data_IF_555437258484
#
_entry.id   IF_555437258484
#
_cell.length_a   1.000
_cell.length_b   1.000
_cell.length_c   1.000
_cell.angle_alpha   90.00
_cell.angle_beta   90.00
_cell.angle_gamma   90.00
#
_symmetry.space_group_name_H-M   'P 1'
#
loop_
_entity.id
_entity.type
_entity.pdbx_description
1 polymer ?
#
# COMPACT_ATOMS: atom_id res chain seq x y z
N UNK A 1 25.63 -25.81 -5.78
CA UNK A 1 25.65 -24.34 -6.77
C UNK A 1 24.98 -24.38 -7.96
N UNK A 2 25.20 -25.63 -8.39
CA UNK A 2 24.76 -25.64 -10.08
C UNK A 2 23.26 -25.19 -10.30
N UNK A 3 22.26 -26.38 -9.34
CA UNK A 3 20.60 -25.87 -9.27
C UNK A 3 20.58 -24.72 -9.40
N UNK A 4 21.02 -23.38 -8.53
CA UNK A 4 21.01 -22.43 -8.31
C UNK A 4 21.35 -21.09 -9.23
N UNK A 5 22.02 -21.44 -10.13
CA UNK A 5 22.86 -20.78 -11.37
C UNK A 5 21.55 -21.05 -12.66
N UNK A 6 21.03 -22.42 -12.43
CA UNK A 6 19.99 -22.88 -13.70
C UNK A 6 18.58 -22.06 -13.63
N UNK A 7 18.16 -22.07 -11.89
CA UNK A 7 16.88 -21.15 -11.54
C UNK A 7 17.12 -20.33 -11.75
N UNK A 8 18.55 -19.15 -11.67
CA UNK A 8 18.33 -17.98 -11.75
C UNK A 8 18.50 -17.55 -13.28
N UNK A 9 19.09 -18.12 -14.32
CA UNK A 9 18.95 -18.08 -15.49
C UNK A 9 17.69 -17.83 -16.53
N UNK A 10 16.57 -19.46 -15.78
CA UNK A 10 15.96 -19.57 -16.31
C UNK A 10 14.53 -17.97 -15.83
N UNK A 11 14.60 -17.72 -14.43
CA UNK A 11 14.22 -16.79 -14.14
C UNK A 11 13.87 -15.08 -15.28
N UNK A 12 15.55 -15.18 -15.00
CA UNK A 12 16.09 -13.66 -15.56
C UNK A 12 15.40 -14.02 -17.30
N UNK A 13 15.22 -15.03 -17.67
CA UNK A 13 15.16 -15.21 -19.05
C UNK A 13 13.75 -15.29 -19.34
N UNK A 14 12.62 -15.56 -18.26
CA UNK A 14 11.24 -15.71 -18.54
C UNK A 14 10.98 -14.21 -18.43
N UNK A 15 11.50 -13.14 -17.20
CA UNK A 15 11.23 -12.12 -17.10
C UNK A 15 12.00 -10.94 -18.69
N UNK A 16 12.69 -11.59 -19.11
CA UNK A 16 13.35 -10.43 -20.54
C UNK A 16 12.55 -11.13 -21.66
N UNK A 17 11.76 -11.85 -21.83
CA UNK A 17 10.91 -12.58 -22.68
C UNK A 17 9.61 -11.74 -22.63
N UNK A 18 8.99 -12.22 -21.26
CA UNK A 18 7.77 -11.22 -20.87
C UNK A 18 7.93 -9.61 -21.12
N UNK A 19 8.94 -8.84 -20.70
CA UNK A 19 9.18 -7.71 -21.18
C UNK A 19 9.49 -7.24 -22.71
N UNK A 20 10.27 -8.20 -23.34
CA UNK A 20 10.52 -8.00 -24.84
C UNK A 20 8.89 -8.29 -25.76
N UNK A 21 8.19 -9.06 -24.92
CA UNK A 21 6.57 -9.26 -25.51
C UNK A 21 6.04 -8.12 -25.80
N UNK A 22 5.75 -7.73 -24.26
CA UNK A 22 5.07 -6.06 -23.88
C UNK A 22 5.78 -5.03 -25.01
N UNK A 23 6.86 -4.79 -25.32
CA UNK A 23 7.34 -3.90 -25.77
C UNK A 23 7.77 -3.90 -27.54
N UNK A 24 7.82 -4.88 -28.11
CA UNK A 24 7.57 -5.52 -29.39
C UNK A 24 5.80 -5.45 -29.72
N UNK A 25 4.98 -5.96 -28.87
CA UNK A 25 3.50 -5.67 -28.48
C UNK A 25 3.52 -4.58 -28.87
N UNK A 26 4.01 -3.14 -28.07
CA UNK A 26 3.73 -1.85 -28.19
C UNK A 26 4.16 -1.40 -29.03
N UNK A 27 4.92 -1.68 -29.99
CA UNK A 27 5.88 -0.87 -31.03
C UNK A 27 5.10 -1.67 -32.39
N UNK A 28 4.42 -2.64 -32.80
CA UNK A 28 3.44 -2.59 -33.56
C UNK A 28 2.41 -2.22 -33.82
N UNK A 29 1.30 -2.08 -32.29
CA UNK A 29 0.64 -1.47 -31.98
C UNK A 29 0.58 -0.14 -32.59
N UNK A 30 1.48 0.49 -32.13
CA UNK A 30 1.99 2.10 -32.31
C UNK A 30 2.10 2.26 -34.29
N UNK A 31 3.13 1.36 -35.06
CA UNK A 31 2.76 1.13 -36.48
C UNK A 31 1.33 0.68 -37.07
N UNK A 32 0.69 0.50 -36.57
CA UNK A 32 -0.50 0.17 -36.61
C UNK A 32 -1.83 1.38 -36.74
N UNK A 33 -1.46 1.85 -35.34
CA UNK A 33 -2.09 3.11 -34.43
C UNK A 33 -2.43 4.32 -35.83
N UNK A 34 -0.73 4.23 -36.19
CA UNK A 34 -0.18 5.66 -37.29
C UNK A 34 -1.33 5.74 -38.45
N UNK A 35 -2.04 4.09 -38.94
CA UNK A 35 -2.43 3.62 -40.22
C UNK A 35 -4.14 3.73 -40.00
N UNK A 36 -4.47 3.77 -39.01
CA UNK A 36 -6.05 3.92 -38.33
C UNK A 36 -6.64 5.65 -38.14
N UNK A 37 -7.94 5.63 -37.92
CA UNK A 37 -8.53 6.85 -37.82
C UNK A 37 -8.63 6.67 -36.37
N UNK A 38 -8.85 7.67 -35.77
CA UNK A 38 -8.21 7.87 -34.11
C UNK A 38 -9.36 7.16 -33.03
N UNK A 39 -10.70 6.46 -33.41
CA UNK A 39 -10.99 5.95 -32.93
C UNK A 39 -10.88 4.21 -32.90
N UNK A 40 -10.51 3.74 -33.46
CA UNK A 40 -9.73 2.44 -34.32
C UNK A 40 -8.11 2.39 -33.65
N UNK A 41 -7.59 3.50 -33.53
CA UNK A 41 -6.16 3.75 -32.73
C UNK A 41 -6.64 3.65 -31.39
N UNK A 42 -7.33 4.39 -30.84
CA UNK A 42 -7.96 4.43 -29.19
C UNK A 42 -8.00 2.39 -28.43
N UNK A 43 -9.27 2.42 -29.48
CA UNK A 43 -9.14 0.66 -29.32
C UNK A 43 -7.94 -0.06 -29.11
N UNK A 44 -7.59 -0.12 -30.53
CA UNK A 44 -6.03 -0.80 -30.72
C UNK A 44 -5.03 -0.70 -29.12
N UNK A 45 -5.07 0.34 -28.69
CA UNK A 45 -4.08 0.72 -27.52
C UNK A 45 -5.00 0.09 -26.19
N UNK A 46 -5.82 0.88 -26.20
CA UNK A 46 -6.78 -0.31 -25.48
C UNK A 46 -6.81 -1.96 -25.13
N UNK A 47 -6.84 -2.65 -26.34
CA UNK A 47 -6.79 -4.10 -26.33
C UNK A 47 -4.81 -4.31 -26.28
N UNK A 48 -4.14 -3.38 -26.27
CA UNK A 48 -2.58 -3.52 -25.56
C UNK A 48 -2.52 -3.55 -24.53
N UNK A 49 -2.47 -2.37 -24.21
CA UNK A 49 -2.76 -2.20 -22.63
C UNK A 49 -3.62 -3.46 -21.87
N UNK A 50 -4.61 -4.29 -22.18
CA UNK A 50 -4.77 -5.05 -21.45
C UNK A 50 -4.08 -6.47 -21.55
N UNK A 51 -3.32 -6.37 -22.98
CA UNK A 51 -2.53 -7.60 -23.27
C UNK A 51 -1.14 -7.51 -22.42
N UNK A 52 -1.14 -6.49 -22.38
CA UNK A 52 0.25 -5.98 -21.18
C UNK A 52 0.15 -6.46 -19.91
N UNK A 53 -0.74 -5.91 -19.77
CA UNK A 53 -1.43 -5.66 -18.18
C UNK A 53 -1.21 -7.39 -17.50
N UNK A 54 -1.89 -8.23 -18.52
CA UNK A 54 -2.37 -9.55 -18.26
C UNK A 54 -0.76 -10.44 -18.14
N UNK A 55 0.19 -9.77 -19.62
CA UNK A 55 1.22 -10.50 -19.34
C UNK A 55 2.13 -10.04 -17.94
N UNK A 56 2.33 -9.41 -17.78
CA UNK A 56 2.71 -8.91 -16.24
C UNK A 56 1.91 -9.76 -14.98
N UNK A 57 0.58 -9.64 -14.85
CA UNK A 57 -0.51 -10.57 -14.42
C UNK A 57 0.53 -12.03 -13.98
N UNK A 58 0.11 -12.62 -15.20
CA UNK A 58 1.24 -14.01 -15.54
C UNK A 58 2.59 -14.12 -15.00
N UNK A 59 2.94 -13.06 -15.06
CA UNK A 59 4.41 -12.94 -14.85
C UNK A 59 4.57 -13.41 -13.03
N UNK A 60 3.62 -12.16 -12.90
CA UNK A 60 3.63 -12.10 -11.30
C UNK A 60 3.73 -13.11 -10.29
N UNK A 61 2.57 -13.60 -10.85
CA UNK A 61 2.08 -15.13 -10.42
C UNK A 61 2.81 -16.15 -10.41
N UNK A 62 3.72 -16.19 -11.52
CA UNK A 62 4.80 -17.36 -11.94
C UNK A 62 6.09 -17.07 -11.10
N UNK A 63 6.62 -15.61 -11.28
CA UNK A 63 7.82 -15.51 -10.54
C UNK A 63 7.33 -15.50 -8.76
N UNK A 64 6.43 -15.00 -8.31
CA UNK A 64 6.49 -14.21 -7.03
C UNK A 64 7.15 -13.61 -6.24
N UNK A 65 7.12 -13.39 -4.96
CA UNK A 65 7.97 -12.27 -4.48
C UNK A 65 8.31 -11.10 -5.23
N UNK A 66 9.25 -10.40 -5.26
CA UNK A 66 9.27 -8.95 -5.65
C UNK A 66 8.55 -8.52 -7.20
N UNK A 67 8.05 -9.73 -7.73
CA UNK A 67 7.38 -9.29 -9.14
C UNK A 67 5.74 -9.44 -8.90
N UNK A 68 5.05 -10.02 -7.57
CA UNK A 68 4.01 -9.86 -6.68
C UNK A 68 3.82 -8.03 -6.34
N UNK A 69 5.09 -8.27 -5.42
CA UNK A 69 5.21 -6.47 -5.05
C UNK A 69 4.97 -5.33 -6.10
N UNK A 70 5.79 -5.60 -7.13
CA UNK A 70 6.00 -4.37 -8.14
C UNK A 70 4.50 -4.49 -8.60
N UNK A 71 3.54 -5.29 -8.89
CA UNK A 71 2.79 -5.21 -9.26
C UNK A 71 1.26 -5.04 -9.13
N UNK A 72 1.30 -5.07 -7.42
CA UNK A 72 0.72 -4.39 -6.58
C UNK A 72 0.37 -3.03 -6.48
N UNK A 73 2.36 -2.66 -6.29
CA UNK A 73 2.40 -1.24 -6.63
C UNK A 73 2.02 -0.73 -7.73
N UNK A 74 2.64 -0.92 -8.63
CA UNK A 74 1.33 -0.75 -10.16
C UNK A 74 0.46 -0.24 -10.17
N UNK A 75 -0.56 -1.51 -9.74
CA UNK A 75 -2.05 -1.91 -9.59
C UNK A 75 -3.18 -0.54 -8.45
N UNK A 76 -2.00 0.17 -7.71
CA UNK A 76 -2.81 0.74 -6.81
C UNK A 76 -1.98 2.07 -7.52
N UNK A 77 -1.87 2.21 -8.50
CA UNK A 77 -1.06 3.56 -9.29
C UNK A 77 -2.01 3.91 -10.70
N UNK A 78 -3.00 4.61 -10.65
CA UNK A 78 -3.23 4.61 -11.66
C UNK A 78 -3.30 6.23 -12.19
N UNK A 79 -2.09 6.83 -11.98
CA UNK A 79 -1.49 7.77 -12.24
C UNK A 79 0.02 7.64 -13.09
N UNK A 80 0.41 6.18 -12.85
CA UNK A 80 1.71 5.51 -13.44
C UNK A 80 1.17 4.81 -15.10
N UNK A 81 -0.04 4.55 -14.84
CA UNK A 81 -0.50 3.10 -15.61
C UNK A 81 -1.76 3.60 -15.99
N UNK A 82 -2.09 2.90 -17.34
CA UNK A 82 -3.69 3.05 -18.43
C UNK A 82 -4.27 1.81 -17.30
N UNK A 83 -5.75 2.48 -16.96
CA UNK A 83 -6.81 1.74 -16.48
C UNK A 83 -6.63 0.01 -16.44
N UNK A 84 -6.13 -0.82 -17.41
CA UNK A 84 -6.35 -1.63 -17.98
C UNK A 84 -5.18 -2.55 -16.69
N UNK A 85 -3.95 -1.73 -16.37
CA UNK A 85 -2.87 -2.38 -15.42
C UNK A 85 -3.36 -2.41 -13.83
N UNK A 86 -4.35 -1.72 -13.70
CA UNK A 86 -4.94 -1.69 -12.18
C UNK A 86 -6.01 -2.51 -12.25
N UNK A 87 -7.01 -2.67 -12.85
CA UNK A 87 -8.02 -3.54 -13.08
C UNK A 87 -7.20 -4.97 -12.95
N UNK A 88 -6.00 -5.32 -14.38
CA UNK A 88 -5.19 -6.69 -13.75
C UNK A 88 -4.61 -7.12 -12.72
N UNK A 89 -3.20 -6.40 -12.32
CA UNK A 89 -2.53 -6.42 -11.32
C UNK A 89 -3.35 -5.99 -9.95
N UNK A 90 -4.65 -5.33 -9.56
CA UNK A 90 -5.12 -5.10 -7.93
C UNK A 90 -5.36 -6.73 -8.02
N UNK A 91 -5.65 -7.79 -8.39
CA UNK A 91 -5.87 -9.40 -8.73
C UNK A 91 -4.50 -9.66 -7.64
N UNK A 92 -3.66 -9.05 -7.37
CA UNK A 92 -2.59 -9.72 -7.06
C UNK A 92 -2.66 -9.43 -5.09
N UNK A 93 -3.65 -8.09 -4.90
CA UNK A 93 -3.52 -7.84 -3.54
C UNK A 93 -4.29 -8.98 -2.93
N UNK A 94 -5.41 -9.85 -3.07
CA UNK A 94 -6.00 -10.70 -2.23
C UNK A 94 -5.97 -12.02 -2.63
N UNK A 95 -4.76 -12.61 -3.48
CA UNK A 95 -4.66 -13.89 -3.22
C UNK A 95 -2.69 -14.60 -3.74
N UNK A 96 -2.15 -14.52 -2.46
CA UNK A 96 -0.71 -15.26 -3.16
C UNK A 96 -1.09 -16.42 -2.22
N UNK A 97 -0.79 -17.78 -3.28
CA UNK A 97 -0.76 -19.46 -2.56
C UNK A 97 -0.04 -19.54 -1.44
N UNK A 98 -0.18 -20.04 -0.80
CA UNK A 98 0.56 -20.27 0.72
C UNK A 98 2.08 -20.99 0.32
N UNK A 99 3.12 -21.26 1.03
CA UNK A 99 3.72 -22.25 0.69
C UNK A 99 3.46 -22.92 1.72
N UNK A 100 4.06 -24.48 1.37
CA UNK A 100 3.89 -25.34 2.21
C UNK A 100 4.56 -25.25 3.40
N UNK A 101 3.58 -25.79 4.74
CA UNK A 101 3.97 -25.64 6.05
C UNK A 101 5.27 -26.41 6.98
N UNK A 102 5.95 -27.00 5.96
CA UNK A 102 6.79 -28.12 5.96
C UNK A 102 7.81 -27.19 5.96
N UNK A 103 8.05 -25.89 5.13
CA UNK A 103 8.90 -24.76 4.69
C UNK A 103 9.36 -23.70 5.88
N UNK A 104 8.08 -23.58 6.22
CA UNK A 104 7.77 -22.68 7.33
C UNK A 104 8.06 -23.06 8.54
N UNK A 105 8.00 -24.19 9.02
CA UNK A 105 8.33 -24.90 10.18
C UNK A 105 10.15 -24.94 10.17
N UNK A 106 10.64 -25.11 8.82
CA UNK A 106 12.02 -25.06 8.52
C UNK A 106 12.90 -23.79 8.75
N UNK A 107 11.75 -22.76 8.34
CA UNK A 107 12.62 -21.52 8.78
C UNK A 107 12.49 -21.03 9.70
N UNK A 108 11.64 -21.06 10.47
CA UNK A 108 10.95 -21.11 11.73
C UNK A 108 12.15 -21.74 13.17
N UNK A 109 12.65 -22.38 12.71
CA UNK A 109 13.30 -24.02 13.48
C UNK A 109 14.54 -23.16 13.05
N UNK A 110 15.39 -22.84 11.83
CA UNK A 110 16.58 -22.42 11.16
C UNK A 110 16.79 -21.15 11.80
N UNK A 111 15.99 -20.23 12.08
CA UNK A 111 16.42 -18.88 12.81
C UNK A 111 16.54 -19.12 14.58
N UNK A 112 15.69 -19.94 15.03
CA UNK A 112 14.94 -19.57 16.59
C UNK A 112 15.90 -20.78 16.99
N UNK A 113 16.84 -21.61 16.30
CA UNK A 113 17.74 -22.51 16.91
C UNK A 113 16.59 -23.71 17.39
N UNK A 114 15.22 -24.04 17.63
CA UNK A 114 14.86 -25.08 18.24
C UNK A 114 13.70 -25.57 17.47
N UNK A 115 13.38 -26.60 17.92
CA UNK A 115 12.20 -27.17 16.92
C UNK A 115 10.91 -26.31 16.93
N UNK A 116 9.99 -26.41 16.18
CA UNK A 116 8.83 -25.61 15.95
C UNK A 116 8.06 -26.34 17.90
N UNK A 117 7.69 -27.02 17.87
CA UNK A 117 7.25 -28.07 19.22
C UNK A 117 7.48 -27.90 20.49
N UNK A 118 8.81 -27.37 20.26
CA UNK A 118 9.40 -26.82 21.34
C UNK A 118 8.99 -25.43 21.94
N UNK A 119 8.98 -24.28 20.56
CA UNK A 119 8.68 -23.10 21.11
C UNK A 119 7.47 -22.57 21.33
N UNK A 120 6.21 -23.65 20.76
CA UNK A 120 4.78 -23.32 20.91
C UNK A 120 4.08 -24.38 21.26
N UNK A 121 3.12 -24.37 21.91
CA UNK A 121 2.26 -25.42 22.67
C UNK A 121 1.58 -25.88 21.55
N UNK A 122 1.20 -25.10 20.68
CA UNK A 122 0.60 -25.70 19.12
C UNK A 122 0.62 -24.55 18.26
N UNK A 123 0.59 -25.16 17.05
CA UNK A 123 0.91 -24.13 16.04
C UNK A 123 0.39 -24.78 14.59
N UNK A 124 -0.89 -23.87 14.30
CA UNK A 124 -1.61 -23.79 13.13
C UNK A 124 -1.12 -24.23 11.69
N UNK A 125 -1.06 -25.54 11.10
CA UNK A 125 -0.77 -25.31 9.40
C UNK A 125 -1.32 -24.85 8.71
N UNK A 126 -2.68 -24.32 8.48
CA UNK A 126 -3.16 -23.81 8.02
C UNK A 126 -2.99 -22.21 8.26
N UNK A 127 -2.37 -21.13 7.09
CA UNK A 127 -2.09 -19.97 7.26
C UNK A 127 -3.13 -18.94 7.55
N UNK A 128 -3.40 -18.40 8.20
CA UNK A 128 -4.26 -16.93 8.44
C UNK A 128 -4.25 -16.14 7.71
N UNK A 129 -2.78 -16.34 6.70
CA UNK A 129 -2.67 -15.00 5.76
C UNK A 129 -1.56 -15.76 4.95
N UNK A 130 -1.29 -15.20 3.79
CA UNK A 130 -0.33 -15.36 2.77
C UNK A 130 0.00 -14.03 2.00
N UNK A 131 1.22 -13.52 1.98
CA UNK A 131 1.57 -12.42 1.31
C UNK A 131 2.65 -12.33 0.54
N UNK A 132 3.08 -11.62 -0.41
CA UNK A 132 4.32 -11.69 -1.14
C UNK A 132 5.42 -12.48 -1.01
N UNK A 133 6.06 -11.80 0.32
CA UNK A 133 7.23 -12.24 0.90
C UNK A 133 7.00 -12.96 2.07
N UNK A 134 5.95 -13.10 2.52
CA UNK A 134 5.64 -14.13 3.67
C UNK A 134 4.41 -14.25 4.29
N UNK A 135 4.22 -15.58 5.18
CA UNK A 135 2.75 -15.72 5.47
C UNK A 135 2.89 -16.13 6.97
N UNK A 136 1.48 -15.98 7.19
CA UNK A 136 1.24 -15.78 9.01
C UNK A 136 0.40 -16.93 9.48
N UNK A 137 0.55 -17.34 10.77
CA UNK A 137 -0.25 -18.73 11.10
C UNK A 137 0.05 -18.65 12.20
N UNK A 138 -1.65 -19.17 13.21
CA UNK A 138 -1.99 -18.86 14.42
C UNK A 138 -1.23 -20.02 15.50
N UNK A 139 -0.30 -19.45 16.31
CA UNK A 139 0.22 -20.49 17.74
C UNK A 139 -0.39 -20.02 18.90
N UNK A 140 0.47 -20.98 20.01
CA UNK A 140 0.06 -20.80 21.08
C UNK A 140 1.15 -21.19 21.76
N UNK A 141 1.68 -19.59 22.79
CA UNK A 141 2.59 -19.90 23.73
C UNK A 141 2.24 -20.81 25.01
N UNK A 142 3.49 -21.45 25.47
CA UNK A 142 3.56 -22.59 26.48
C UNK A 142 2.95 -21.83 27.80
N UNK A 143 2.93 -20.66 27.89
CA UNK A 143 2.02 -19.53 29.24
C UNK A 143 1.05 -18.99 28.45
N UNK A 144 0.14 -19.93 27.29
CA UNK A 144 -1.38 -19.88 27.00
C UNK A 144 -1.29 -18.86 26.45
N UNK A 145 -0.69 -17.82 26.00
CA UNK A 145 -0.92 -16.39 24.97
C UNK A 145 -1.34 -17.11 23.43
N UNK A 146 -2.09 -16.27 22.89
CA UNK A 146 -2.14 -16.53 21.42
C UNK A 146 -1.49 -15.39 20.91
N UNK A 147 -0.67 -16.46 19.54
CA UNK A 147 0.16 -15.26 19.03
C UNK A 147 -0.27 -15.52 17.21
N UNK A 148 0.00 -14.78 16.09
CA UNK A 148 0.76 -14.86 15.48
C UNK A 148 2.43 -14.64 15.10
N UNK A 149 2.23 -15.45 13.55
CA UNK A 149 4.03 -15.85 13.57
C UNK A 149 3.94 -15.48 12.31
N UNK A 150 4.14 -14.62 11.58
CA UNK A 150 4.99 -14.55 10.53
C UNK A 150 6.34 -14.71 10.21
N UNK A 151 6.34 -14.87 8.95
CA UNK A 151 7.29 -16.26 8.70
C UNK A 151 7.65 -15.78 6.99
N UNK A 152 8.84 -15.57 6.79
CA UNK A 152 9.23 -14.67 5.21
C UNK A 152 9.95 -16.14 4.78
N UNK A 153 9.71 -16.27 3.61
CA UNK A 153 9.46 -17.11 2.90
C UNK A 153 11.09 -17.46 2.62
N UNK A 154 11.73 -18.61 2.55
CA UNK A 154 13.22 -18.81 2.53
C UNK A 154 14.18 -18.16 0.97
N UNK A 155 13.47 -18.56 0.21
CA UNK A 155 14.41 -17.85 -1.29
C UNK A 155 14.15 -16.35 -1.70
N UNK A 156 13.27 -15.22 -0.75
CA UNK A 156 12.68 -14.27 -0.98
C UNK A 156 13.90 -13.56 -0.95
N UNK A 157 14.84 -13.69 0.60
CA UNK A 157 16.06 -12.20 0.51
C UNK A 157 16.79 -12.99 -0.77
N UNK A 158 17.06 -14.26 -1.12
CA UNK A 158 17.88 -14.32 -2.22
C UNK A 158 17.83 -13.75 -3.66
N UNK A 159 16.19 -14.01 -3.86
CA UNK A 159 16.12 -13.37 -5.35
C UNK A 159 15.58 -11.86 -5.13
N UNK A 160 15.01 -11.12 -4.34
CA UNK A 160 15.03 -9.62 -4.56
C UNK A 160 16.22 -9.43 -4.85
N UNK A 161 17.29 -9.52 -4.71
CA UNK A 161 18.47 -8.67 -5.45
C UNK A 161 18.51 -8.81 -6.90
N UNK A 162 18.11 -10.14 -7.32
CA UNK A 162 18.53 -10.62 -9.24
C UNK A 162 17.38 -9.41 -9.30
N UNK A 163 16.02 -9.64 -9.02
CA UNK A 163 14.80 -9.66 -9.73
C UNK A 163 14.85 -7.89 -9.51
N UNK A 164 15.38 -7.41 -8.86
CA UNK A 164 15.67 -5.80 -8.96
C UNK A 164 17.19 -5.34 -9.85
N UNK A 165 17.93 -7.00 -10.00
CA UNK A 165 18.95 -5.92 -11.11
C UNK A 165 17.98 -6.31 -12.47
N UNK A 166 17.07 -6.88 -12.39
CA UNK A 166 16.64 -7.71 -13.81
C UNK A 166 15.75 -6.31 -14.04
N UNK A 167 15.12 -5.73 -12.99
CA UNK A 167 14.35 -4.82 -13.13
C UNK A 167 15.06 -3.84 -13.48
N UNK A 168 15.75 -3.05 -13.11
CA UNK A 168 16.74 -2.11 -13.40
C UNK A 168 17.23 -2.02 -15.03
N UNK A 169 17.99 -3.05 -15.51
CA UNK A 169 18.29 -3.57 -16.80
C UNK A 169 17.06 -3.50 -17.78
N UNK A 170 15.95 -3.81 -17.17
CA UNK A 170 14.98 -3.73 -18.15
C UNK A 170 14.91 -2.37 -18.59
N UNK A 171 14.39 -1.88 -17.27
CA UNK A 171 13.77 0.06 -17.24
C UNK A 171 14.98 0.58 -17.75
N UNK A 172 16.26 0.49 -17.70
CA UNK A 172 17.25 1.16 -17.95
C UNK A 172 17.52 1.23 -19.46
N UNK A 173 16.95 -0.16 -20.06
CA UNK A 173 17.03 -0.38 -21.45
C UNK A 173 15.39 -0.17 -22.27
N UNK A 174 14.69 0.33 -21.88
CA UNK A 174 13.12 1.15 -22.02
C UNK A 174 13.70 2.24 -22.28
N UNK A 175 14.44 2.95 -20.95
CA UNK A 175 14.05 4.57 -20.75
C UNK A 175 15.45 4.87 -21.84
N UNK A 176 16.35 4.23 -22.68
CA UNK A 176 17.48 4.41 -23.56
C UNK A 176 16.32 4.50 -25.01
N UNK A 177 15.43 4.23 -25.29
CA UNK A 177 14.42 3.98 -26.27
C UNK A 177 13.72 4.89 -25.91
N UNK A 178 13.01 5.06 -25.29
CA UNK A 178 11.74 5.34 -24.81
C UNK A 178 12.07 6.91 -23.95
N UNK A 179 12.44 7.87 -24.28
CA UNK A 179 12.70 8.88 -22.97
C UNK A 179 11.39 9.35 -22.13
N UNK A 180 10.21 9.15 -22.82
CA UNK A 180 8.91 9.68 -22.02
C UNK A 180 8.44 8.67 -21.39
N UNK A 181 8.58 7.48 -21.02
CA UNK A 181 8.66 6.34 -20.61
C UNK A 181 9.81 5.98 -19.52
N UNK A 182 10.54 6.49 -18.88
CA UNK A 182 11.60 6.86 -17.71
C UNK A 182 10.53 6.08 -16.35
N UNK A 183 10.72 4.94 -15.77
CA UNK A 183 10.46 4.21 -15.07
C UNK A 183 11.32 3.81 -13.76
N UNK A 184 12.80 4.08 -13.94
CA UNK A 184 14.09 4.40 -13.27
C UNK A 184 14.27 4.79 -12.13
N UNK A 185 13.19 6.21 -11.84
CA UNK A 185 13.00 6.26 -10.02
C UNK A 185 12.03 5.31 -9.62
N UNK A 186 10.87 5.12 -9.99
CA UNK A 186 10.43 3.73 -9.55
C UNK A 186 11.00 2.24 -9.06
N UNK A 187 11.42 1.84 -10.34
CA UNK A 187 12.40 0.76 -9.77
C UNK A 187 13.61 1.37 -8.89
N UNK A 188 14.59 2.22 -8.88
CA UNK A 188 15.47 2.78 -7.33
C UNK A 188 14.71 2.50 -6.38
N UNK A 189 13.07 3.10 -6.24
CA UNK A 189 12.35 3.29 -4.76
C UNK A 189 12.13 2.14 -4.29
N UNK A 190 11.64 1.10 -5.21
CA UNK A 190 11.39 -0.28 -5.00
C UNK A 190 12.90 -1.24 -4.12
N UNK A 191 13.93 -1.41 -5.13
CA UNK A 191 15.00 -1.43 -4.78
C UNK A 191 15.65 -0.78 -3.32
N UNK A 192 15.25 0.41 -2.74
CA UNK A 192 15.31 0.40 -1.34
C UNK A 192 14.49 0.15 -0.09
N UNK A 193 13.10 0.09 -0.79
CA UNK A 193 12.23 -0.09 -0.28
C UNK A 193 12.21 -1.40 0.02
N UNK A 194 12.04 -2.50 -1.16
CA UNK A 194 12.01 -4.37 -0.52
C UNK A 194 13.08 -5.19 0.38
N UNK A 195 13.98 -4.38 0.12
CA UNK A 195 15.25 -4.61 1.34
C UNK A 195 14.67 -4.79 2.75
N UNK A 196 14.20 -3.45 3.13
CA UNK A 196 13.48 -3.12 4.36
C UNK A 196 12.51 -3.83 5.27
N UNK A 197 11.58 -4.27 4.25
CA UNK A 197 10.70 -5.26 4.43
C UNK A 197 10.87 -6.61 4.32
N UNK A 198 12.36 -7.08 4.60
CA UNK A 198 12.85 -8.14 4.45
C UNK A 198 13.10 -8.21 5.68
N UNK A 199 13.61 -7.53 6.90
CA UNK A 199 14.12 -7.21 8.18
C UNK A 199 13.06 -6.70 9.17
N UNK A 200 12.43 -8.52 9.33
CA UNK A 200 11.27 -7.98 10.39
C UNK A 200 11.52 -7.79 11.80
N UNK A 201 13.01 -7.81 12.11
CA UNK A 201 13.48 -6.98 13.19
C UNK A 201 13.00 -5.23 13.48
N UNK A 202 13.36 -5.12 12.08
CA UNK A 202 12.94 -3.69 12.16
C UNK A 202 11.43 -3.32 12.26
N UNK A 203 10.47 -4.12 11.34
CA UNK A 203 8.90 -4.03 11.38
C UNK A 203 8.70 -4.13 12.78
N UNK A 204 9.09 -5.28 13.82
CA UNK A 204 8.86 -5.49 15.17
C UNK A 204 9.23 -4.42 16.07
N UNK A 205 10.22 -3.40 15.68
CA UNK A 205 10.46 -2.28 16.42
C UNK A 205 9.85 -0.78 15.75
N UNK A 206 9.43 -1.18 14.72
CA UNK A 206 8.32 -0.18 14.21
C UNK A 206 6.98 -0.32 14.90
N UNK A 207 6.77 -1.43 15.15
CA UNK A 207 5.47 -2.16 15.66
C UNK A 207 5.47 -1.43 17.21
N UNK A 208 6.43 -1.54 18.11
CA UNK A 208 6.43 -0.84 18.99
C UNK A 208 6.78 0.17 19.40
N UNK A 209 7.40 1.64 18.28
CA UNK A 209 7.25 2.59 18.51
C UNK A 209 6.05 3.18 18.13
N UNK A 210 4.88 2.52 16.93
CA UNK A 210 3.76 3.26 16.82
C UNK A 210 2.90 3.02 17.88
N UNK A 211 2.95 1.70 18.53
CA UNK A 211 2.12 0.78 19.64
C UNK A 211 1.91 2.47 20.82
N UNK A 212 3.55 2.80 21.55
CA UNK A 212 3.98 3.77 22.15
C UNK A 212 3.16 4.91 21.78
N UNK A 213 3.77 5.80 20.96
CA UNK A 213 3.01 6.51 20.10
C UNK A 213 1.17 6.73 20.49
N UNK A 214 0.62 6.02 19.74
CA UNK A 214 -0.98 5.69 20.06
C UNK A 214 -0.95 4.75 21.18
N UNK A 215 -0.72 4.75 22.48
CA UNK A 215 -0.80 4.43 23.25
C UNK A 215 -2.60 5.50 24.32
N UNK A 216 -2.25 6.60 24.26
CA UNK A 216 -3.67 7.86 24.11
C UNK A 216 -4.83 7.66 23.79
N UNK A 217 -4.94 6.27 22.84
CA UNK A 217 -6.10 6.00 21.55
C UNK A 217 -6.86 4.65 21.86
N UNK A 218 -7.61 4.82 22.97
CA UNK A 218 -7.84 3.78 23.43
C UNK A 218 -8.64 2.51 22.86
N UNK A 219 -9.42 3.37 21.33
CA UNK A 219 -9.72 3.03 21.23
C UNK A 219 -9.18 1.88 19.49
N UNK A 220 -7.85 1.91 19.79
CA UNK A 220 -6.75 1.41 18.73
C UNK A 220 -6.12 0.72 19.62
N UNK A 221 -5.65 -0.49 18.78
CA UNK A 221 -5.37 -1.83 19.05
C UNK A 221 -3.86 -1.94 18.67
N UNK A 222 -3.03 -2.12 18.69
CA UNK A 222 -1.55 -2.92 17.90
C UNK A 222 -1.25 -4.03 18.78
N UNK A 223 -0.60 -5.05 17.95
CA UNK A 223 -0.29 -6.18 18.57
C UNK A 223 0.87 -5.96 19.24
N UNK A 224 1.14 -6.39 20.70
CA UNK A 224 2.95 -6.50 21.00
C UNK A 224 3.02 -7.57 20.45
N UNK A 225 4.63 -7.12 20.45
CA UNK A 225 5.88 -7.97 19.90
C UNK A 225 6.54 -9.17 20.64
N UNK A 226 6.48 -10.41 20.37
CA UNK A 226 7.12 -11.04 21.19
C UNK A 226 9.20 -10.93 21.34
N UNK A 227 9.99 -10.22 21.38
CA UNK A 227 11.16 -9.78 21.37
C UNK A 227 12.03 -11.35 21.01
N UNK A 228 11.83 -11.79 21.98
CA UNK A 228 12.61 -13.38 22.22
C UNK A 228 12.27 -14.34 21.31
N UNK A 229 11.05 -14.55 20.27
CA UNK A 229 10.71 -15.19 19.32
C UNK A 229 10.60 -14.47 17.74
N UNK A 230 11.04 -13.64 17.88
CA UNK A 230 11.36 -12.16 16.66
C UNK A 230 12.90 -12.27 16.32
N UNK A 231 13.05 -12.61 14.98
CA UNK A 231 14.45 -12.37 14.09
C UNK A 231 14.05 -11.43 12.81
N UNK A 232 15.12 -11.40 12.15
CA UNK A 232 15.09 -11.07 10.89
C UNK A 232 13.77 -11.19 9.95
N UNK A 233 13.69 -12.97 10.29
CA UNK A 233 12.73 -13.66 9.56
C UNK A 233 11.56 -14.00 9.73
N UNK A 234 11.45 -13.90 11.05
CA UNK A 234 10.09 -14.74 11.93
C UNK A 234 9.77 -13.44 12.68
N UNK A 235 8.22 -13.24 12.47
CA UNK A 235 7.73 -11.91 13.59
C UNK A 235 6.86 -12.55 14.65
N UNK A 236 6.99 -12.82 15.86
CA UNK A 236 6.24 -12.96 16.47
C UNK A 236 5.67 -11.93 17.56
N UNK A 237 3.57 -11.91 17.14
CA UNK A 237 3.37 -10.86 17.83
C UNK A 237 2.02 -11.51 18.48
N UNK A 238 1.73 -10.59 19.38
CA UNK A 238 0.00 -11.05 19.91
C UNK A 238 -1.04 -11.39 18.79
N UNK A 239 -1.77 -12.22 19.25
CA UNK A 239 -2.84 -12.75 18.10
C UNK A 239 -3.92 -11.40 18.30
N UNK A 240 -4.46 -10.45 17.47
CA UNK A 240 -5.63 -9.87 17.96
C UNK A 240 -7.05 -10.56 17.03
N UNK A 241 -7.91 -10.98 17.88
CA UNK A 241 -8.78 -11.62 17.97
C UNK A 241 -9.73 -10.49 17.37
N UNK A 242 -10.13 -10.57 16.03
CA UNK A 242 -11.19 -9.47 15.13
C UNK A 242 -11.74 -10.25 13.95
N UNK A 243 -12.52 -9.28 13.22
CA UNK A 243 -12.94 -9.83 11.70
C UNK A 243 -12.00 -8.36 10.91
N UNK A 244 -11.33 -8.85 9.49
CA UNK A 244 -10.90 -8.33 8.98
C UNK A 244 -12.21 -7.15 8.50
N UNK A 245 -11.65 -5.90 8.32
CA UNK A 245 -12.89 -4.94 7.92
C UNK A 245 -13.24 -4.85 6.72
N UNK A 246 -13.03 -5.92 5.35
CA UNK A 246 -13.92 -6.03 4.27
C UNK A 246 -14.72 -7.17 4.41
N UNK A 247 -14.10 -8.10 5.30
CA UNK A 247 -15.53 -9.03 5.81
C UNK A 247 -16.69 -8.86 7.04
N UNK A 248 -16.18 -7.75 7.73
CA UNK A 248 -17.05 -6.77 8.25
C UNK A 248 -18.20 -5.67 7.37
N UNK A 249 -17.93 -5.03 7.06
CA UNK A 249 -18.30 -3.75 5.66
C UNK A 249 -19.13 -5.08 4.92
N UNK A 250 -19.24 -6.70 4.09
CA UNK A 250 -19.16 -7.24 3.55
C UNK A 250 -20.88 -7.58 4.33
N UNK A 251 -20.85 -8.20 5.58
CA UNK A 251 -22.08 -8.49 6.24
C UNK A 251 -23.38 -7.26 6.53
N UNK A 252 -22.79 -6.20 6.63
CA UNK A 252 -23.36 -4.69 6.28
C UNK A 252 -24.22 -4.37 5.16
N UNK A 253 -23.58 -5.07 4.13
CA UNK A 253 -24.71 -4.40 3.08
C UNK A 253 -26.00 -5.32 3.14
N UNK A 254 -27.10 -4.94 3.18
CA UNK A 254 -28.50 -5.24 3.38
C UNK A 254 -28.66 -6.30 1.82
N UNK A 255 -28.30 -7.47 2.43
CA UNK A 255 -29.30 -8.32 1.18
C UNK A 255 -30.92 -8.76 2.04
N UNK A 256 -31.51 -7.99 1.53
CA UNK A 256 -33.15 -8.00 1.46
C UNK A 256 -33.19 -9.47 2.39
N UNK A 257 -33.73 -9.79 3.58
CA UNK A 257 -34.18 -10.71 4.11
C UNK A 257 -32.53 -10.74 5.54
N UNK A 258 -32.84 -10.42 6.80
CA UNK A 258 -33.18 -10.96 7.87
C UNK A 258 -33.40 -10.20 8.91
N UNK A 259 -34.22 -9.46 9.50
CA UNK A 259 -34.10 -8.90 11.14
C UNK A 259 -33.63 -10.13 12.21
N UNK A 260 -32.81 -10.14 12.84
CA UNK A 260 -32.94 -11.29 13.88
C UNK A 260 -31.27 -11.38 14.76
N UNK A 261 -30.44 -10.29 14.53
CA UNK A 261 -29.13 -10.25 15.67
C UNK A 261 -29.18 -9.15 16.39
N UNK A 262 -29.68 -8.96 17.47
CA UNK A 262 -29.60 -7.34 18.37
C UNK A 262 -28.42 -7.48 19.50
N UNK A 263 -27.46 -7.82 18.40
CA UNK A 263 -26.15 -7.88 19.24
C UNK A 263 -25.68 -6.27 18.72
N UNK A 264 -24.98 -5.42 19.55
CA UNK A 264 -24.96 -4.21 18.77
C UNK A 264 -23.67 -4.13 18.24
N UNK A 265 -23.68 -4.62 16.58
CA UNK A 265 -22.21 -4.55 15.68
C UNK A 265 -21.55 -3.11 16.12
N UNK A 266 -20.42 -2.86 15.88
CA UNK A 266 -19.51 -1.96 15.77
C UNK A 266 -20.39 -1.31 14.98
N UNK A 267 -20.25 0.13 15.07
CA UNK A 267 -20.75 1.49 14.22
C UNK A 267 -19.67 1.73 13.48
N UNK A 268 -19.72 1.48 12.11
CA UNK A 268 -19.16 1.83 11.05
C UNK A 268 -18.43 3.24 11.02
N UNK A 269 -19.03 4.45 10.95
CA UNK A 269 -18.81 5.84 11.39
C UNK A 269 -17.86 6.05 12.73
N UNK A 270 -18.02 5.47 14.00
CA UNK A 270 -17.00 5.17 14.96
C UNK A 270 -16.13 4.54 14.40
N UNK A 271 -15.62 3.22 13.82
CA UNK A 271 -14.81 3.06 13.54
C UNK A 271 -13.78 3.88 12.72
N UNK A 272 -14.76 4.47 11.54
CA UNK A 272 -13.62 5.25 10.71
C UNK A 272 -12.98 6.56 11.51
N UNK A 273 -13.68 7.22 12.84
CA UNK A 273 -13.40 8.02 13.32
C UNK A 273 -11.61 7.32 13.52
N UNK A 274 -12.12 6.15 14.47
CA UNK A 274 -10.41 5.79 15.29
C UNK A 274 -9.51 5.48 14.45
N UNK A 275 -9.89 5.12 13.09
CA UNK A 275 -9.28 4.81 12.32
C UNK A 275 -8.05 6.12 11.67
N UNK A 276 -8.90 6.92 11.21
CA UNK A 276 -8.44 8.76 11.29
C UNK A 276 -8.11 8.93 11.98
N UNK A 277 -8.46 9.23 13.18
CA UNK A 277 -7.32 9.71 14.37
C UNK A 277 -6.34 9.02 14.90
N UNK A 278 -6.06 7.62 14.43
CA UNK A 278 -4.84 6.78 14.64
C UNK A 278 -3.98 7.73 13.92
N UNK A 279 -4.19 7.17 12.42
CA UNK A 279 -3.32 7.88 11.34
C UNK A 279 -3.17 9.19 11.22
N UNK A 280 -3.94 10.40 11.70
CA UNK A 280 -3.78 11.62 11.69
C UNK A 280 -2.74 11.99 12.98
N UNK A 281 -2.73 10.91 14.22
CA UNK A 281 -2.13 11.34 14.85
C UNK A 281 -0.52 11.03 14.27
N UNK A 282 -0.55 9.75 13.84
CA UNK A 282 0.68 9.59 13.31
C UNK A 282 1.27 9.99 12.26
N UNK A 283 0.61 10.92 11.11
CA UNK A 283 0.86 11.67 10.35
C UNK A 283 1.58 13.02 10.57
N UNK A 284 0.70 13.92 11.66
CA UNK A 284 0.75 15.07 11.80
C UNK A 284 1.27 15.48 13.43
N UNK A 285 1.50 14.54 14.39
CA UNK A 285 1.89 14.86 15.48
C UNK A 285 3.00 13.79 15.80
N UNK A 286 2.92 12.87 15.13
CA UNK A 286 4.10 11.62 15.76
C UNK A 286 5.29 11.87 14.59
N UNK A 287 4.70 12.08 13.33
CA UNK A 287 5.50 11.72 11.97
C UNK A 287 5.88 10.62 11.29
N UNK A 288 5.46 9.80 12.55
CA UNK A 288 5.75 8.34 11.99
C UNK A 288 4.67 7.37 11.82
N UNK A 289 4.43 6.89 10.50
CA UNK A 289 3.37 6.57 10.00
C UNK A 289 3.19 5.45 9.24
N UNK A 290 2.25 4.16 9.46
CA UNK A 290 2.12 3.17 8.59
C UNK A 290 1.74 3.91 7.26
N UNK A 291 2.28 3.39 6.13
CA UNK A 291 2.51 4.26 4.74
C UNK A 291 1.42 3.14 3.82
N UNK A 292 1.04 1.87 4.12
CA UNK A 292 -0.60 1.37 3.40
C UNK A 292 -1.67 0.98 4.58
N UNK A 293 -2.33 1.96 4.88
CA UNK A 293 -3.89 1.93 5.89
C UNK A 293 -4.35 0.62 4.92
N UNK A 294 -4.30 -0.46 4.10
CA UNK A 294 -5.10 -1.68 3.11
C UNK A 294 -5.82 -2.20 4.43
N UNK A 295 -7.11 -1.99 3.64
CA UNK A 295 -8.52 -2.96 4.78
C UNK A 295 -7.84 -4.15 5.44
N UNK A 296 -7.08 -5.24 4.23
CA UNK A 296 -6.53 -6.29 4.58
C UNK A 296 -5.68 -6.23 6.16
N UNK A 297 -5.30 -5.12 6.66
CA UNK A 297 -3.90 -4.73 7.75
C UNK A 297 -4.80 -3.66 8.83
N UNK A 298 -6.25 -4.13 8.95
CA UNK A 298 -7.13 -3.17 9.70
C UNK A 298 -8.31 -4.49 9.55
N UNK A 299 -8.35 -4.48 11.45
CA UNK A 299 -9.51 -5.85 12.22
C UNK A 299 -10.19 -4.89 13.00
N UNK A 300 -11.89 -5.31 13.30
CA UNK A 300 -12.76 -4.74 13.88
C UNK A 300 -13.16 -5.81 15.11
N UNK A 301 -12.58 -5.31 16.03
CA UNK A 301 -12.49 -5.95 17.39
C UNK A 301 -14.27 -6.00 17.90
N UNK A 302 -14.57 -7.25 18.40
CA UNK A 302 -16.15 -7.80 18.89
C UNK A 302 -16.56 -6.24 19.64
N UNK A 303 -15.85 -5.57 20.45
CA UNK A 303 -16.15 -4.53 21.95
C UNK A 303 -15.85 -3.38 20.82
N UNK A 304 -15.73 -3.03 19.32
CA UNK A 304 -15.88 -1.97 18.69
C UNK A 304 -14.36 -1.51 18.72
N UNK A 305 -13.35 -1.68 18.90
CA UNK A 305 -11.93 -1.18 18.43
C UNK A 305 -11.87 -1.35 17.26
N UNK A 306 -10.50 -1.14 17.22
CA UNK A 306 -9.72 -1.29 15.98
C UNK A 306 -8.74 -1.43 16.25
N UNK A 307 -7.44 -2.69 15.24
CA UNK A 307 -6.77 -3.58 15.51
C UNK A 307 -6.08 -3.03 14.10
N UNK A 308 -4.90 -2.12 14.13
CA UNK A 308 -3.89 -2.29 13.56
C UNK A 308 -2.68 -2.91 13.17
N UNK A 309 -2.64 -3.78 12.05
CA UNK A 309 -1.86 -4.47 11.77
C UNK A 309 -0.60 -4.45 10.58
N UNK A 310 0.66 -5.27 10.53
CA UNK A 310 1.67 -4.62 9.52
C UNK A 310 2.47 -3.54 9.70
N UNK A 311 3.12 -3.14 10.04
CA UNK A 311 3.78 -2.26 10.07
C UNK A 311 5.32 -1.76 9.20
N UNK A 312 5.40 -3.11 8.15
CA UNK A 312 6.93 -3.30 7.47
C UNK A 312 6.75 -2.21 6.70
N UNK A 313 5.14 -1.69 5.85
CA UNK A 313 5.68 -0.46 5.10
C UNK A 313 5.21 1.12 6.07
N UNK A 314 6.18 1.21 7.62
CA UNK A 314 6.02 2.42 8.14
C UNK A 314 7.68 3.53 7.75
N UNK A 315 7.14 4.92 7.85
CA UNK A 315 7.69 5.98 7.50
C UNK A 315 8.06 6.67 8.38
N UNK A 316 8.90 7.58 8.35
CA UNK A 316 9.65 8.81 9.23
C UNK A 316 9.28 10.30 8.22
N UNK A 317 8.28 11.08 8.78
CA UNK A 317 8.50 12.45 7.91
C UNK A 317 9.51 13.39 8.93
N UNK A 318 10.45 13.74 7.92
CA UNK A 318 11.50 14.78 8.44
C UNK A 318 10.14 16.08 8.88
N UNK A 319 10.86 16.58 10.08
CA UNK A 319 9.70 17.74 11.14
C UNK A 319 9.49 19.21 10.21
N UNK A 320 10.24 19.57 9.13
CA UNK A 320 10.02 20.40 8.13
C UNK A 320 8.62 20.03 6.92
N UNK A 321 8.79 18.57 6.54
CA UNK A 321 7.79 17.99 5.55
C UNK A 321 6.55 17.92 6.47
N UNK A 322 6.50 17.60 7.70
CA UNK A 322 5.59 17.08 8.47
C UNK A 322 4.54 18.42 9.08
N UNK A 323 5.25 19.58 9.25
CA UNK A 323 4.47 20.63 9.59
C UNK A 323 4.42 21.47 8.25
N UNK A 324 4.78 21.69 7.33
CA UNK A 324 4.45 22.10 5.80
C UNK A 324 3.55 21.23 5.33
N UNK A 325 3.46 19.90 5.59
CA UNK A 325 1.74 19.19 5.53
C UNK A 325 0.56 19.83 6.48
N UNK A 326 0.55 20.01 7.57
CA UNK A 326 0.09 20.65 8.62
C UNK A 326 -0.07 21.84 8.28
N UNK A 327 0.46 22.69 7.37
CA UNK A 327 -0.11 24.08 7.21
C UNK A 327 -0.95 24.15 5.84
N UNK A 328 -0.24 23.06 4.90
CA UNK A 328 -1.12 22.70 3.89
C UNK A 328 -2.63 22.39 4.12
N UNK A 329 -2.89 21.32 5.61
CA UNK A 329 -4.37 20.87 5.77
C UNK A 329 -4.98 22.37 6.42
N UNK A 330 -4.84 22.79 7.11
CA UNK A 330 -5.16 24.22 7.94
C UNK A 330 -5.34 25.28 6.67
N UNK A 331 -4.29 25.27 6.21
CA UNK A 331 -5.10 26.49 4.74
C UNK A 331 -5.69 26.13 3.86
N UNK A 332 -6.04 24.72 3.39
CA UNK A 332 -6.91 24.04 2.59
C UNK A 332 -8.19 23.59 3.15
N UNK A 333 -8.19 23.58 4.82
CA UNK A 333 -9.22 23.55 5.73
C UNK A 333 -10.35 25.18 5.59
N UNK A 334 -9.35 26.18 6.12
CA UNK A 334 -10.08 27.66 5.54
C UNK A 334 -9.90 28.16 4.56
N UNK A 335 -9.73 27.78 3.62
CA UNK A 335 -9.47 27.99 1.81
C UNK A 335 -8.65 29.06 1.71
N UNK A 336 -7.64 29.22 2.44
CA UNK A 336 -6.60 30.38 2.31
C UNK A 336 -6.14 29.96 1.02
N UNK A 337 -5.69 30.63 0.16
CA UNK A 337 -5.61 30.67 -0.81
C UNK A 337 -4.13 30.99 -1.14
N UNK A 338 -3.69 31.95 -0.09
CA UNK A 338 -2.59 32.37 -0.09
C UNK A 338 -1.40 31.40 1.03
N UNK A 339 -2.18 31.16 1.98
CA UNK A 339 -1.51 29.86 2.91
C UNK A 339 -0.83 28.95 2.03
N UNK A 340 -2.24 28.12 1.32
CA UNK A 340 -1.89 26.95 0.21
C UNK A 340 -0.62 27.41 -0.51
N UNK A 341 -0.49 28.36 -1.36
CA UNK A 341 0.62 28.66 -2.27
C UNK A 341 2.21 28.79 -1.37
N UNK A 342 1.81 29.17 -0.28
CA UNK A 342 3.26 28.88 0.65
C UNK A 342 3.65 27.62 1.34
N UNK A 343 2.91 26.93 1.52
CA UNK A 343 2.58 25.68 2.27
C UNK A 343 3.14 25.02 0.97
N UNK A 344 2.63 24.89 -0.35
CA UNK A 344 3.10 24.20 -1.74
C UNK A 344 4.67 24.47 -1.78
N UNK A 345 5.10 25.47 -1.46
CA UNK A 345 6.29 26.13 -2.13
C UNK A 345 7.17 25.68 -0.66
N UNK A 346 6.87 25.80 0.61
CA UNK A 346 7.89 24.86 1.30
C UNK A 346 7.63 23.34 1.40
N UNK A 347 6.43 23.21 1.19
CA UNK A 347 6.63 21.06 0.94
C UNK A 347 7.36 21.04 -0.34
N UNK A 348 8.19 21.71 -1.76
CA UNK A 348 8.63 21.77 -2.84
C UNK A 348 7.62 21.27 -3.58
N UNK A 349 6.34 21.65 -3.37
CA UNK A 349 5.28 21.20 -4.31
C UNK A 349 5.42 22.32 -5.54
N UNK A 350 6.13 21.74 -6.99
CA UNK A 350 6.06 23.32 -8.45
C UNK A 350 4.60 22.81 -8.98
N UNK A 351 3.69 24.02 -9.16
CA UNK A 351 2.71 24.03 -10.28
C UNK A 351 3.23 24.61 -11.34
N UNK A 352 2.64 25.30 -12.27
CA UNK A 352 2.72 26.05 -13.67
C UNK A 352 2.64 27.33 -13.40
N UNK A 353 1.01 27.46 -12.80
CA UNK A 353 1.21 28.59 -12.04
C UNK A 353 1.08 28.70 -10.38
N UNK A 354 1.66 29.99 -9.83
CA UNK A 354 1.14 30.26 -8.35
C UNK A 354 0.10 30.63 -7.87
N UNK A 355 -1.04 30.94 -9.11
CA UNK A 355 -2.08 31.70 -8.10
C UNK A 355 -2.86 30.77 -7.51
N UNK A 356 -3.50 31.31 -6.67
CA UNK A 356 -4.44 30.36 -5.68
C UNK A 356 -5.12 29.85 -6.30
N UNK A 357 -5.84 30.69 -7.16
CA UNK A 357 -7.30 30.40 -7.91
C UNK A 357 -6.66 29.16 -9.01
N UNK A 358 -5.72 28.76 -9.32
CA UNK A 358 -5.71 27.28 -9.90
C UNK A 358 -4.97 26.33 -8.83
N UNK A 359 -4.53 26.46 -7.31
CA UNK A 359 -3.90 25.96 -7.06
C UNK A 359 -5.17 25.35 -6.00
N UNK A 360 -5.88 25.69 -5.67
CA UNK A 360 -7.42 25.96 -4.56
C UNK A 360 -7.93 24.24 -5.38
N UNK A 361 -8.48 24.31 -6.67
CA UNK A 361 -8.82 23.21 -7.36
C UNK A 361 -8.06 21.44 -6.85
N UNK A 362 -6.76 21.85 -7.45
CA UNK A 362 -6.03 21.00 -7.01
C UNK A 362 -5.86 20.25 -5.88
N UNK A 363 -5.66 20.99 -5.00
CA UNK A 363 -5.98 20.54 -3.27
C UNK A 363 -7.42 20.00 -2.82
N UNK A 364 -8.10 20.44 -3.35
CA UNK A 364 -9.16 20.08 -3.30
C UNK A 364 -9.26 18.65 -3.68
N UNK A 365 -9.08 18.31 -5.03
CA UNK A 365 -8.61 16.92 -5.66
C UNK A 365 -8.02 16.06 -4.51
N UNK A 366 -6.81 16.53 -3.52
CA UNK A 366 -6.16 15.53 -2.68
C UNK A 366 -7.13 15.64 -1.51
N UNK A 367 -8.03 16.35 -1.29
CA UNK A 367 -8.61 16.23 -0.02
C UNK A 367 -10.18 15.61 -0.09
N UNK A 368 -10.64 15.37 -1.45
CA UNK A 368 -12.54 15.53 -1.93
C UNK A 368 -12.39 13.95 -1.14
N UNK A 369 -13.56 14.03 -0.23
CA UNK A 369 -14.49 13.10 -0.03
C UNK A 369 -14.77 11.85 -0.85
N UNK A 370 -14.90 12.45 -2.25
CA UNK A 370 -15.66 11.80 -3.24
C UNK A 370 -14.50 10.36 -3.79
N UNK A 371 -15.20 9.01 -3.81
CA UNK A 371 -14.48 8.19 -3.72
C UNK A 371 -13.65 7.82 -5.24
N UNK A 372 -12.29 7.57 -5.29
CA UNK A 372 -11.57 6.87 -6.31
C UNK A 372 -12.29 5.98 -7.31
N UNK A 373 -13.25 6.09 -8.06
CA UNK A 373 -13.89 4.76 -8.98
C UNK A 373 -15.50 5.16 -8.60
N UNK A 374 -16.30 6.00 -8.16
CA UNK A 374 -17.77 5.80 -8.40
C UNK A 374 -18.25 6.15 -9.60
N UNK A 375 -19.21 5.53 -9.73
CA UNK A 375 -19.91 5.80 -11.18
C UNK A 375 -20.29 7.46 -11.11
N UNK A 376 -19.52 8.12 -11.97
CA UNK A 376 -19.77 9.45 -11.89
C UNK A 376 -18.45 10.22 -12.98
N UNK A 377 -18.77 10.38 -14.10
CA UNK A 377 -17.69 10.96 -15.35
C UNK A 377 -17.61 12.29 -15.15
N UNK A 378 -17.99 13.09 -13.96
CA UNK A 378 -18.11 14.11 -14.00
C UNK A 378 -17.07 14.75 -13.28
N UNK A 379 -16.14 13.87 -12.13
CA UNK A 379 -15.50 14.03 -11.00
C UNK A 379 -14.22 13.22 -12.16
N UNK A 380 -14.30 12.93 -12.81
CA UNK A 380 -12.97 12.52 -13.58
C UNK A 380 -12.59 13.80 -14.55
N UNK A 381 -13.41 14.59 -14.83
CA UNK A 381 -13.44 15.34 -16.07
C UNK A 381 -12.88 16.81 -15.68
N UNK A 382 -13.36 17.12 -14.07
CA UNK A 382 -12.66 17.76 -13.13
C UNK A 382 -11.50 17.89 -13.01
N UNK A 383 -11.16 16.64 -12.55
CA UNK A 383 -9.85 16.46 -12.25
C UNK A 383 -8.93 16.81 -13.75
N UNK A 384 -8.67 16.29 -15.04
CA UNK A 384 -8.55 16.19 -15.81
C UNK A 384 -8.39 17.69 -16.32
N UNK A 385 -9.29 18.67 -16.07
CA UNK A 385 -9.63 20.44 -16.48
C UNK A 385 -8.40 20.98 -15.40
N UNK A 386 -8.65 20.90 -13.89
CA UNK A 386 -7.36 20.93 -12.94
C UNK A 386 -6.15 20.67 -13.24
N UNK A 387 -5.66 19.68 -13.61
CA UNK A 387 -4.38 19.42 -13.73
C UNK A 387 -4.12 19.71 -14.86
N UNK A 388 -5.34 19.98 -16.17
CA UNK A 388 -4.70 20.37 -17.51
C UNK A 388 -4.42 22.04 -17.36
N UNK A 389 -5.26 22.70 -16.25
CA UNK A 389 -5.26 24.14 -16.22
C UNK A 389 -4.04 24.73 -15.37
N UNK A 390 -3.30 24.06 -14.30
CA UNK A 390 -2.31 24.33 -13.81
C UNK A 390 -1.49 22.83 -13.29
N UNK A 391 -0.71 22.64 -14.19
CA UNK A 391 0.12 21.19 -14.65
C UNK A 391 1.12 21.14 -13.20
N UNK A 392 0.83 20.09 -12.98
CA UNK A 392 2.43 20.04 -11.55
C UNK A 392 3.60 19.80 -12.31
N UNK A 393 4.50 20.16 -12.03
CA UNK A 393 6.05 20.20 -12.60
C UNK A 393 6.61 19.82 -11.56
N UNK A 394 6.44 19.68 -10.36
CA UNK A 394 7.19 18.88 -9.18
C UNK A 394 6.35 18.17 -7.84
N UNK A 395 6.56 16.96 -7.72
CA UNK A 395 5.69 16.84 -6.33
C UNK A 395 6.71 16.15 -5.38
N UNK A 396 7.07 15.95 -4.53
CA UNK A 396 7.97 15.58 -3.32
C UNK A 396 7.27 14.09 -3.18
N UNK A 397 8.34 13.20 -2.90
CA UNK A 397 8.15 12.14 -2.46
C UNK A 397 7.39 11.76 -1.45
N UNK A 398 7.50 12.36 -0.34
CA UNK A 398 6.92 12.55 0.55
C UNK A 398 5.61 12.91 0.45
N UNK A 399 4.47 13.75 -0.07
CA UNK A 399 3.75 14.36 -0.27
C UNK A 399 3.04 13.08 -1.71
N UNK A 400 3.25 12.65 -2.46
CA UNK A 400 3.11 11.60 -2.98
C UNK A 400 2.91 10.65 -2.18
N UNK A 401 3.33 10.00 -1.29
CA UNK A 401 2.89 8.96 -0.24
C UNK A 401 2.02 9.56 0.55
N UNK A 402 1.75 10.65 1.24
CA UNK A 402 0.72 11.39 2.49
C UNK A 402 -0.46 11.16 1.26
N UNK A 403 -0.89 11.51 -0.02
CA UNK A 403 -1.52 11.67 -0.81
C UNK A 403 -2.56 10.23 -0.80
N UNK A 404 -0.82 9.49 -0.89
CA UNK A 404 -1.90 7.93 -1.28
C UNK A 404 -2.39 7.30 0.04
N UNK A 405 -1.55 7.66 1.62
CA UNK A 405 -2.15 7.15 2.73
C UNK A 405 -3.72 7.92 2.60
N UNK A 406 -3.90 9.35 2.08
CA UNK A 406 -5.00 9.79 2.20
C UNK A 406 -6.14 9.25 1.36
N UNK A 407 -5.20 8.64 0.30
CA UNK A 407 -6.39 8.30 -0.24
C UNK A 407 -6.98 7.13 -0.32
N UNK A 408 -6.62 6.17 0.66
CA UNK A 408 -6.64 4.71 1.14
C UNK A 408 -7.66 4.88 2.63
N UNK A 409 -7.27 5.71 3.26
CA UNK A 409 -8.23 5.93 4.21
C UNK A 409 -9.33 6.65 3.64
N UNK A 410 -9.84 7.12 2.81
CA UNK A 410 -11.18 7.55 2.25
C UNK A 410 -11.89 6.39 2.01
N UNK A 411 -10.89 5.16 1.09
CA UNK A 411 -11.39 4.22 0.65
C UNK A 411 -11.83 3.54 1.71
N UNK A 412 -11.27 3.00 2.81
CA UNK A 412 -11.50 2.57 4.28
C UNK A 412 -12.73 3.47 4.77
N UNK A 413 -13.28 4.63 4.69
CA UNK A 413 -14.22 5.23 5.55
C UNK A 413 -15.39 5.01 4.55
N UNK A 414 -15.21 5.20 2.91
CA UNK A 414 -16.22 4.87 2.33
C UNK A 414 -16.65 3.55 2.73
N UNK A 415 -15.98 2.44 2.96
CA UNK A 415 -16.45 0.93 2.98
C UNK A 415 -17.10 1.01 4.11
N UNK A 416 -16.92 1.70 5.30
CA UNK A 416 -17.43 1.22 6.97
C UNK A 416 -18.68 2.87 6.52
N UNK A 417 -19.41 2.82 5.66
CA UNK A 417 -20.68 4.09 5.08
C UNK A 417 -20.40 5.38 5.93
N UNK A 418 -18.92 5.37 6.17
CA UNK A 418 -18.98 7.21 6.54
C UNK A 418 -18.19 8.00 5.31
N UNK A 419 -18.72 9.09 5.18
CA UNK A 419 -18.34 9.88 4.36
C UNK A 419 -17.56 11.02 4.61
N UNK A 420 -16.32 10.84 5.08
CA UNK A 420 -15.72 11.55 6.23
C UNK A 420 -14.58 12.46 5.24
N UNK A 421 -14.69 13.61 4.87
CA UNK A 421 -14.05 14.48 4.38
C UNK A 421 -12.27 13.96 5.04
N UNK A 422 -11.36 13.74 4.42
CA UNK A 422 -10.14 13.75 4.54
C UNK A 422 -9.21 14.65 5.56
N UNK A 423 -9.77 15.88 4.67
CA UNK A 423 -9.71 17.22 5.61
C UNK A 423 -10.16 17.42 7.16
N UNK A 424 -11.19 17.56 7.48
CA UNK A 424 -11.98 17.65 8.47
C UNK A 424 -11.14 16.30 9.50
N UNK A 425 -10.78 14.99 9.41
CA UNK A 425 -9.95 13.91 9.81
C UNK A 425 -8.60 14.53 9.84
N UNK A 426 -7.47 15.10 9.07
CA UNK A 426 -6.48 15.86 9.79
C UNK A 426 -6.59 17.09 10.46
N UNK A 427 -6.97 17.93 10.32
CA UNK A 427 -7.15 19.22 10.55
C UNK A 427 -6.98 19.76 12.10
N UNK A 428 -7.78 18.75 13.07
CA UNK A 428 -7.28 18.75 14.30
C UNK A 428 -6.27 18.09 14.88
N UNK A 429 -5.30 17.40 14.04
CA UNK A 429 -4.05 17.26 14.33
C UNK A 429 -3.05 17.66 13.63
N UNK A 430 -3.46 18.38 12.68
CA UNK A 430 -2.66 19.50 11.78
C UNK A 430 -2.85 20.85 13.14
N UNK A 431 -3.81 21.57 13.61
CA UNK A 431 -3.72 22.34 14.25
C UNK A 431 -3.25 22.12 15.65
N UNK A 432 -2.81 21.09 16.01
CA UNK A 432 -2.01 20.43 17.47
C UNK A 432 -0.72 20.49 16.68
N UNK A 433 -0.40 20.00 15.70
CA UNK A 433 1.34 20.22 15.43
C UNK A 433 2.03 21.02 15.13
N UNK A 434 1.19 22.10 14.77
CA UNK A 434 1.50 23.32 14.45
C UNK A 434 1.68 24.58 15.65
N UNK A 435 0.69 24.10 16.56
CA UNK A 435 0.82 24.48 18.38
C UNK A 435 1.71 24.20 19.35
N UNK A 436 2.40 22.44 18.71
CA UNK A 436 3.35 21.80 19.52
C UNK A 436 4.88 22.35 18.98
N UNK A 437 5.05 22.35 17.71
CA UNK A 437 6.38 22.63 17.07
C UNK A 437 6.51 24.08 16.41
#
# INVERSE_FOLDING_TARGET
MAFDTVTRARRTARVVRAAARIYLGYKRTERRARRLGPEAAAAAWEVRHAKAAETLYQLATKQKGLYIKTGQFIGTRSDLAPAAYTRSLSRLQDRVPPRPVAQVRRTIEAELGRPVAALFASFDDSPLAAASLAQVHRARLADGREVAVKVQYPEVARLVGLDIRNLRMIVGLVARREPNFDYRAIINELGQQVPLELDFRREGALTKRVAANLRGLPRVVLPAVVDELSTGKVLVTEFIAGQRLLDFAARRRPSGTEAGDSFSSPDGPALALAITEAYGHQILVDGLFQADPHPGNILVLPDGRVGLLDFGLTKELPAQSRLGFARLVVAAARRDGAGLVQACRELGLRTRSDNPADILPLMQLFFDARPIGGEGNAGFGARREAVRANPIEAIPGDLVLLGRVVGLLRGVCTTLGAPLSPMQMLLPHAERALAEG
#
